data_IF_910898542342
#
_entry.id   IF_910898542342
#
_cell.length_a   1.000
_cell.length_b   1.000
_cell.length_c   1.000
_cell.angle_alpha   90.00
_cell.angle_beta   90.00
_cell.angle_gamma   90.00
#
_symmetry.space_group_name_H-M   'P 1'
#
loop_
_entity.id
_entity.type
_entity.pdbx_description
1 polymer ?
#
# COMPACT_ATOMS: atom_id res chain seq x y z
N UNK A 1 -26.43 33.76 3.21
CA UNK A 1 -25.15 33.59 1.79
C UNK A 1 -23.70 32.69 2.85
N UNK A 2 -23.30 34.32 3.46
CA UNK A 2 -22.17 33.85 4.13
C UNK A 2 -21.78 32.70 5.03
N UNK A 3 -23.17 32.12 5.57
CA UNK A 3 -22.63 30.60 6.42
C UNK A 3 -22.76 29.61 5.02
N UNK A 4 -23.51 29.19 3.81
CA UNK A 4 -23.31 28.64 3.12
C UNK A 4 -21.77 28.49 2.46
N UNK A 5 -21.61 29.74 2.44
CA UNK A 5 -20.34 29.89 1.34
C UNK A 5 -18.59 29.56 2.70
N UNK A 6 -19.21 29.50 4.04
CA UNK A 6 -18.46 29.57 5.15
C UNK A 6 -18.14 27.56 5.14
N UNK A 7 -19.64 26.98 5.08
CA UNK A 7 -19.68 25.58 5.25
C UNK A 7 -18.37 24.65 3.67
N UNK A 8 -18.65 25.34 3.01
CA UNK A 8 -18.33 25.52 1.44
C UNK A 8 -16.66 25.71 1.27
N UNK A 9 -16.33 26.82 2.23
CA UNK A 9 -15.09 26.84 2.62
C UNK A 9 -14.22 25.81 3.40
N UNK A 10 -14.85 25.61 4.53
CA UNK A 10 -14.47 24.02 5.29
C UNK A 10 -14.19 22.88 4.65
N UNK A 11 -15.34 22.75 3.74
CA UNK A 11 -14.83 21.64 3.19
C UNK A 11 -13.65 21.34 1.99
N UNK A 12 -13.72 22.54 1.44
CA UNK A 12 -12.59 23.08 0.72
C UNK A 12 -11.15 22.38 1.40
N UNK A 13 -10.74 23.33 2.54
CA UNK A 13 -10.12 22.94 3.38
C UNK A 13 -9.97 21.76 3.91
N UNK A 14 -10.92 20.90 4.07
CA UNK A 14 -10.45 19.45 4.56
C UNK A 14 -9.91 18.88 3.58
N UNK A 15 -10.51 19.10 2.27
CA UNK A 15 -10.34 18.33 0.93
C UNK A 15 -8.83 19.26 0.34
N UNK A 16 -8.43 19.87 0.51
CA UNK A 16 -6.86 20.13 0.32
C UNK A 16 -6.24 19.79 1.49
N UNK A 17 -6.19 19.67 2.44
CA UNK A 17 -4.99 19.01 3.21
C UNK A 17 -5.09 17.85 3.69
N UNK A 18 -6.22 16.81 2.59
CA UNK A 18 -6.70 15.67 2.40
C UNK A 18 -5.49 15.39 1.05
N UNK A 19 -5.73 16.19 0.54
CA UNK A 19 -4.84 16.07 -0.73
C UNK A 19 -2.76 16.34 -0.19
N UNK A 20 -3.01 16.68 0.39
CA UNK A 20 -1.52 17.68 0.78
C UNK A 20 -0.84 16.55 1.83
N UNK A 21 -1.78 15.66 2.56
CA UNK A 21 -1.02 14.27 3.26
C UNK A 21 -0.75 13.47 2.39
N UNK A 22 -1.98 13.17 1.46
CA UNK A 22 -1.89 12.20 0.81
C UNK A 22 -0.71 12.19 -0.28
N UNK A 23 0.18 13.33 -0.89
CA UNK A 23 1.04 13.35 -1.46
C UNK A 23 2.23 13.48 -0.55
N UNK A 24 2.19 13.63 0.80
CA UNK A 24 3.37 13.26 1.69
C UNK A 24 3.68 11.51 2.16
N UNK A 25 2.55 11.14 2.32
CA UNK A 25 2.24 9.73 2.11
C UNK A 25 2.99 9.27 1.05
N UNK A 26 2.66 9.39 -0.06
CA UNK A 26 2.71 8.92 -1.51
C UNK A 26 4.47 9.36 -1.73
N UNK A 27 4.95 10.08 -1.59
CA UNK A 27 6.39 10.67 -1.81
C UNK A 27 7.41 9.61 -0.42
N UNK A 28 7.24 10.02 0.65
CA UNK A 28 7.55 8.25 1.65
C UNK A 28 7.51 7.43 1.05
N UNK A 29 6.50 7.00 0.26
CA UNK A 29 6.07 5.32 -0.02
C UNK A 29 6.99 5.43 -1.09
N UNK A 30 7.24 6.30 -2.13
CA UNK A 30 8.17 5.95 -2.68
C UNK A 30 9.68 6.11 -3.09
N UNK A 31 9.91 6.91 -1.59
CA UNK A 31 11.57 6.84 -0.97
C UNK A 31 11.44 5.60 -0.06
N UNK A 32 10.70 5.15 0.29
CA UNK A 32 10.68 3.61 0.84
C UNK A 32 10.71 2.52 -0.48
N UNK A 33 9.93 2.40 -1.33
CA UNK A 33 10.18 1.74 -2.46
C UNK A 33 11.78 1.62 -3.22
N UNK A 34 12.37 2.78 -3.29
CA UNK A 34 13.08 3.33 -3.95
C UNK A 34 14.47 2.42 -3.43
N UNK A 35 14.29 2.36 -1.82
CA UNK A 35 15.49 1.16 -1.16
C UNK A 35 16.11 2.39 -0.69
N UNK A 36 16.70 3.85 -0.68
CA UNK A 36 17.44 4.65 -0.49
C UNK A 36 17.97 4.64 1.01
N UNK A 37 17.43 3.45 1.54
CA UNK A 37 17.59 3.85 3.01
C UNK A 37 18.23 2.22 3.46
N UNK A 38 18.42 1.51 1.89
CA UNK A 38 19.28 0.20 2.11
C UNK A 38 20.64 0.12 1.52
N UNK A 39 21.45 -0.24 2.18
CA UNK A 39 22.69 0.15 1.95
C UNK A 39 23.35 -1.50 1.47
N UNK A 40 22.45 -2.35 0.92
CA UNK A 40 22.68 -3.21 0.06
C UNK A 40 22.15 -3.06 -1.31
N UNK A 41 21.15 -1.77 -1.81
CA UNK A 41 21.03 -1.74 -2.83
C UNK A 41 22.35 -1.33 -3.97
N UNK A 42 23.15 -0.51 -3.35
CA UNK A 42 24.37 -0.23 -4.08
C UNK A 42 25.41 -0.88 -4.63
N UNK A 43 25.33 -2.60 -4.17
CA UNK A 43 25.85 -3.74 -5.04
C UNK A 43 25.71 -4.87 -5.21
N UNK A 44 24.54 -4.35 -6.09
CA UNK A 44 23.44 -4.88 -7.34
C UNK A 44 24.20 -5.18 -8.80
N UNK A 45 25.33 -4.90 -8.84
CA UNK A 45 26.61 -5.27 -9.85
C UNK A 45 27.53 -5.02 -9.51
N UNK A 46 28.00 -6.58 -8.88
CA UNK A 46 29.55 -6.82 -9.33
C UNK A 46 29.75 -7.74 -10.28
N UNK A 47 29.69 -7.36 -11.88
CA UNK A 47 30.32 -8.22 -12.79
C UNK A 47 32.08 -8.85 -12.61
N UNK A 48 32.36 -9.97 -12.24
CA UNK A 48 33.73 -10.33 -12.27
C UNK A 48 33.75 -10.97 -13.48
N UNK A 49 34.66 -10.23 -14.87
CA UNK A 49 35.06 -11.02 -15.59
C UNK A 49 35.64 -11.80 -15.07
N UNK A 50 35.17 -13.34 -15.38
CA UNK A 50 36.15 -14.50 -15.41
C UNK A 50 36.95 -14.70 -16.82
N UNK A 51 38.10 -15.42 -17.41
CA UNK A 51 38.95 -15.13 -18.44
C UNK A 51 38.45 -16.47 -19.29
N UNK A 52 37.40 -16.66 -19.92
CA UNK A 52 36.70 -17.90 -20.29
C UNK A 52 35.28 -17.49 -20.56
N UNK A 53 34.66 -16.44 -21.12
CA UNK A 53 33.20 -16.79 -22.27
C UNK A 53 32.44 -16.91 -22.06
N UNK A 54 32.21 -17.65 -20.25
CA UNK A 54 30.74 -18.45 -20.64
C UNK A 54 29.91 -17.60 -19.39
N UNK A 55 28.99 -16.57 -19.39
CA UNK A 55 28.05 -15.70 -18.78
C UNK A 55 27.11 -17.01 -17.77
N UNK A 56 27.77 -17.16 -17.01
CA UNK A 56 27.12 -17.87 -15.76
C UNK A 56 26.10 -17.22 -14.73
N UNK A 57 24.84 -16.32 -15.96
CA UNK A 57 23.70 -15.81 -15.09
C UNK A 57 23.74 -16.47 -13.87
N UNK A 58 23.95 -17.25 -12.38
CA UNK A 58 23.22 -17.57 -11.55
C UNK A 58 21.50 -17.39 -11.01
N UNK A 59 20.62 -17.45 -11.86
CA UNK A 59 19.14 -17.79 -11.62
C UNK A 59 19.10 -18.44 -10.30
N UNK A 60 18.74 -17.44 -9.58
CA UNK A 60 18.14 -17.88 -7.93
C UNK A 60 17.81 -19.33 -7.96
N UNK A 61 18.74 -19.63 -6.68
CA UNK A 61 18.51 -21.42 -6.47
C UNK A 61 17.72 -21.25 -5.14
N UNK A 62 16.71 -21.80 -6.19
CA UNK A 62 15.49 -22.80 -5.67
C UNK A 62 14.86 -23.59 -6.36
N UNK A 63 15.25 -24.88 -7.27
CA UNK A 63 14.51 -25.92 -7.22
C UNK A 63 13.30 -26.15 -7.16
N UNK A 64 12.02 -24.94 -6.67
CA UNK A 64 10.71 -25.17 -6.22
C UNK A 64 10.36 -26.71 -7.02
N UNK A 65 10.08 -27.71 -6.39
CA UNK A 65 9.72 -28.89 -6.35
C UNK A 65 8.00 -28.53 -6.74
N UNK A 66 7.29 -29.08 -7.98
CA UNK A 66 6.14 -28.94 -8.04
C UNK A 66 5.26 -28.88 -7.10
N UNK A 67 5.36 -29.82 -5.95
CA UNK A 67 4.60 -30.42 -4.81
C UNK A 67 4.53 -28.94 -3.70
N UNK A 68 5.21 -28.24 -3.54
CA UNK A 68 5.01 -27.04 -2.66
C UNK A 68 4.39 -25.97 -3.26
N UNK A 69 4.16 -25.80 -4.49
CA UNK A 69 3.64 -24.79 -5.43
C UNK A 69 1.99 -25.19 -5.04
N UNK A 70 1.69 -26.98 -4.79
CA UNK A 70 -0.34 -26.76 -4.63
C UNK A 70 -0.27 -26.69 -2.92
N UNK A 71 1.28 -26.69 -2.41
CA UNK A 71 0.47 -26.63 -0.55
C UNK A 71 0.31 -24.94 -0.05
N UNK A 72 1.49 -24.09 -1.20
CA UNK A 72 1.40 -22.93 -1.33
C UNK A 72 -0.26 -21.77 -1.97
N UNK A 73 -0.71 -22.72 -2.62
CA UNK A 73 -2.16 -22.71 -3.21
C UNK A 73 -3.03 -22.56 -2.58
N UNK A 74 -2.72 -23.86 -2.17
CA UNK A 74 -4.13 -24.43 -0.75
C UNK A 74 -4.15 -23.21 0.26
N UNK A 75 -3.13 -22.89 0.88
CA UNK A 75 -3.12 -21.71 2.02
C UNK A 75 -3.38 -20.31 1.30
N UNK A 76 -3.10 -20.19 0.25
CA UNK A 76 -3.47 -18.80 -0.16
C UNK A 76 -5.18 -18.77 -0.84
N UNK A 77 -5.69 -20.03 -1.07
CA UNK A 77 -7.34 -20.15 -0.86
C UNK A 77 -7.99 -19.89 -0.20
N UNK A 78 -7.38 -20.72 1.44
CA UNK A 78 -7.67 -20.82 2.41
C UNK A 78 -7.96 -19.70 3.29
N UNK A 79 -6.84 -18.77 2.75
CA UNK A 79 -6.37 -17.07 2.98
C UNK A 79 -7.75 -16.61 2.18
N UNK A 80 -7.87 -16.56 1.00
CA UNK A 80 -8.61 -16.00 0.23
C UNK A 80 -10.16 -16.13 0.71
N UNK A 81 -10.37 -17.17 1.60
CA UNK A 81 -11.80 -17.33 1.58
C UNK A 81 -12.29 -16.27 2.99
N UNK A 82 -12.65 -15.20 2.55
CA UNK A 82 -13.79 -14.38 3.06
C UNK A 82 -14.46 -14.11 4.86
N UNK A 83 -13.42 -14.70 5.36
CA UNK A 83 -13.62 -14.61 6.99
C UNK A 83 -12.92 -13.16 7.25
N UNK A 84 -11.27 -13.53 7.61
CA UNK A 84 -10.44 -12.75 7.94
C UNK A 84 -10.57 -11.34 7.25
N UNK A 85 -9.97 -11.40 5.99
CA UNK A 85 -10.06 -9.48 5.29
C UNK A 85 -11.13 -8.93 5.47
N UNK A 86 -12.74 -9.83 5.60
CA UNK A 86 -13.86 -9.83 5.17
C UNK A 86 -14.33 -9.07 6.83
N UNK A 87 -14.08 -9.78 7.89
CA UNK A 87 -14.15 -8.95 9.06
C UNK A 87 -13.34 -7.98 9.47
N UNK A 88 -12.36 -7.90 9.12
CA UNK A 88 -11.50 -6.72 9.10
C UNK A 88 -11.51 -5.79 7.88
N UNK A 89 -12.36 -5.56 6.89
CA UNK A 89 -12.82 -5.05 6.28
C UNK A 89 -13.78 -4.19 6.46
N UNK A 90 -14.79 -5.19 7.07
CA UNK A 90 -16.13 -4.53 7.95
C UNK A 90 -15.76 -3.33 8.63
N UNK A 91 -14.93 -3.81 9.88
CA UNK A 91 -14.73 -3.19 10.67
C UNK A 91 -13.98 -1.45 9.82
N UNK A 92 -13.07 -1.47 9.46
CA UNK A 92 -12.82 -0.39 8.50
C UNK A 92 -13.89 0.28 7.84
N UNK A 93 -14.77 -0.56 6.70
CA UNK A 93 -15.97 -0.02 6.55
C UNK A 93 -16.77 1.13 7.35
N UNK A 94 -17.39 0.24 8.33
CA UNK A 94 -18.18 0.82 9.26
C UNK A 94 -17.48 2.01 10.60
N UNK A 95 -16.63 2.00 10.83
CA UNK A 95 -15.21 3.25 11.15
C UNK A 95 -15.40 4.33 10.41
N UNK A 96 -15.29 3.67 9.16
CA UNK A 96 -15.27 5.18 7.81
C UNK A 96 -16.75 5.57 7.60
N UNK A 97 -17.56 4.53 7.90
CA UNK A 97 -18.83 5.16 7.38
C UNK A 97 -19.57 5.90 8.38
N UNK A 98 -18.92 5.46 9.76
CA UNK A 98 -19.86 6.21 11.02
C UNK A 98 -19.17 7.73 11.22
N UNK A 99 -17.20 7.57 10.54
CA UNK A 99 -16.86 9.01 10.63
C UNK A 99 -17.80 10.02 10.09
N UNK A 100 -17.82 9.41 8.44
CA UNK A 100 -18.76 10.39 7.45
C UNK A 100 -20.29 11.26 8.28
N UNK A 101 -20.91 9.41 8.98
CA UNK A 101 -21.95 10.32 9.08
C UNK A 101 -21.85 11.24 10.48
N UNK A 102 -21.37 11.41 10.95
CA UNK A 102 -21.11 12.46 12.35
C UNK A 102 -20.42 13.48 11.64
N UNK A 103 -19.51 13.57 10.46
CA UNK A 103 -19.18 14.50 9.78
C UNK A 103 -20.16 15.32 9.13
N UNK A 104 -21.17 14.63 8.45
CA UNK A 104 -22.25 15.23 7.98
C UNK A 104 -23.52 15.72 8.88
N UNK A 105 -23.52 14.98 9.69
CA UNK A 105 -24.20 15.45 11.08
C UNK A 105 -24.18 16.74 11.70
N UNK A 106 -23.10 17.07 11.80
CA UNK A 106 -21.98 18.38 12.22
C UNK A 106 -22.46 19.39 11.36
N UNK A 107 -22.06 19.23 10.04
CA UNK A 107 -22.13 20.03 8.96
C UNK A 107 -23.55 20.50 8.06
N UNK A 108 -24.62 19.58 8.53
CA UNK A 108 -26.26 19.84 8.62
C UNK A 108 -26.74 20.89 9.87
N UNK A 109 -26.15 20.52 11.12
CA UNK A 109 -26.64 21.09 12.39
C UNK A 109 -25.87 22.46 12.21
N UNK A 110 -24.69 22.51 11.89
CA UNK A 110 -23.95 24.27 11.84
C UNK A 110 -24.97 25.02 11.32
#
# INVERSE_FOLDING_TARGET
MLRFSFKCFIIVLVLFFGVLLGMQQANTGMKKMKGYDDPSLYNAFTVTESDKGDIHASILGETVTSHDLAKKKEKLEEMKAYNFFSSVGRGISDAVSSVFKKVFQLISDL
#
